data_IF_882789952946
#
_entry.id   IF_882789952946
#
_cell.length_a   1.000
_cell.length_b   1.000
_cell.length_c   1.000
_cell.angle_alpha   90.00
_cell.angle_beta   90.00
_cell.angle_gamma   90.00
#
_symmetry.space_group_name_H-M   'P 1'
#
loop_
_entity.id
_entity.type
_entity.pdbx_description
1 polymer ?
#
# COMPACT_ATOMS: atom_id res chain seq x y z
N UNK A 1 3.29 -19.30 17.91
CA UNK A 1 2.77 -19.17 16.72
C UNK A 1 3.97 -18.27 15.51
N UNK A 2 4.28 -18.91 14.66
CA UNK A 2 5.45 -17.97 13.53
C UNK A 2 5.22 -16.68 13.13
N UNK A 3 5.85 -15.77 13.34
CA UNK A 3 5.39 -15.11 13.07
C UNK A 3 5.30 -14.49 11.59
N UNK A 4 4.13 -13.56 10.80
CA UNK A 4 4.27 -14.05 9.20
C UNK A 4 5.32 -13.24 8.70
N UNK A 5 5.42 -13.77 7.45
CA UNK A 5 6.60 -13.08 6.67
C UNK A 5 6.27 -11.24 6.65
N UNK A 6 7.19 -10.64 6.11
CA UNK A 6 6.99 -9.44 5.67
C UNK A 6 6.12 -8.90 4.15
N UNK A 7 6.16 -7.88 3.48
CA UNK A 7 5.61 -8.29 2.35
C UNK A 7 7.20 -8.07 1.40
N UNK A 8 8.22 -7.49 1.68
CA UNK A 8 9.36 -7.30 1.21
C UNK A 8 9.85 -9.16 0.98
N UNK A 9 9.78 -9.34 2.04
CA UNK A 9 10.50 -11.02 1.64
C UNK A 9 9.37 -12.30 1.00
N UNK A 10 8.44 -11.81 1.09
CA UNK A 10 6.90 -12.42 0.10
C UNK A 10 7.79 -12.09 -1.33
N UNK A 11 7.96 -10.86 -1.60
CA UNK A 11 8.33 -10.48 -2.91
C UNK A 11 9.48 -11.01 -3.12
N UNK A 12 10.31 -11.01 -2.45
CA UNK A 12 11.95 -11.93 -2.48
C UNK A 12 11.94 -12.87 -2.98
N UNK A 13 11.14 -14.00 -2.38
CA UNK A 13 10.75 -15.46 -2.88
C UNK A 13 9.99 -15.32 -3.98
N UNK A 14 8.88 -14.73 -3.99
CA UNK A 14 8.24 -14.58 -5.50
C UNK A 14 9.47 -14.25 -7.12
N UNK A 15 10.00 -13.36 -6.66
CA UNK A 15 11.16 -13.13 -7.63
C UNK A 15 12.30 -14.07 -7.75
N UNK A 16 12.57 -14.88 -6.66
CA UNK A 16 13.40 -16.14 -6.32
C UNK A 16 12.90 -16.82 -7.52
N UNK A 17 11.40 -16.90 -6.79
CA UNK A 17 10.81 -18.65 -7.95
C UNK A 17 10.74 -18.58 -9.67
N UNK A 18 10.47 -17.36 -9.70
CA UNK A 18 10.49 -16.69 -10.71
C UNK A 18 11.92 -16.70 -11.50
N UNK A 19 12.86 -16.57 -11.29
CA UNK A 19 14.19 -16.85 -11.32
C UNK A 19 14.43 -15.55 -11.74
N UNK A 20 14.33 -14.47 -11.52
CA UNK A 20 14.68 -13.28 -12.01
C UNK A 20 15.80 -12.67 -11.49
N UNK A 21 16.63 -12.32 -12.14
CA UNK A 21 17.78 -11.22 -12.01
C UNK A 21 17.62 -10.06 -11.39
N UNK A 22 18.13 -8.76 -11.90
CA UNK A 22 18.19 -7.31 -11.51
C UNK A 22 17.21 -7.67 -12.39
N UNK A 23 15.93 -6.46 -11.44
CA UNK A 23 14.43 -6.00 -12.55
C UNK A 23 14.14 -4.59 -11.95
N UNK A 24 12.92 -3.93 -13.02
CA UNK A 24 12.18 -2.98 -12.50
C UNK A 24 11.19 -3.01 -11.91
N UNK A 25 11.35 -2.24 -10.65
CA UNK A 25 10.20 -2.44 -9.52
C UNK A 25 9.57 -1.37 -9.82
N UNK A 26 8.03 -1.46 -9.77
CA UNK A 26 7.08 -0.21 -9.57
C UNK A 26 5.93 -0.65 -8.40
N UNK A 27 5.85 0.30 -7.32
CA UNK A 27 4.96 0.56 -6.35
C UNK A 27 4.35 1.07 -6.54
N UNK A 28 2.80 0.97 -6.19
CA UNK A 28 1.56 2.32 -6.24
C UNK A 28 0.61 1.79 -4.91
N UNK A 29 0.32 3.13 -4.59
CA UNK A 29 -0.63 2.76 -3.74
C UNK A 29 0.20 2.46 -1.97
N UNK A 30 -0.36 1.32 -1.30
CA UNK A 30 0.37 0.24 -0.35
C UNK A 30 1.35 -0.37 -1.18
N UNK A 31 1.51 -0.72 -2.00
CA UNK A 31 2.41 -1.66 -2.84
C UNK A 31 3.83 -0.66 -2.78
N UNK A 32 3.35 0.91 -2.52
CA UNK A 32 5.17 1.26 -2.79
C UNK A 32 5.37 1.44 -1.34
N UNK A 33 5.14 1.19 -0.43
CA UNK A 33 5.76 0.83 0.74
C UNK A 33 6.50 -0.39 0.39
N UNK A 34 5.77 -1.86 0.24
CA UNK A 34 6.67 -2.90 0.15
C UNK A 34 8.00 -2.51 -0.62
N UNK A 35 7.59 -1.73 -1.97
CA UNK A 35 8.78 -1.65 -2.87
C UNK A 35 10.13 -1.03 -2.35
N UNK A 36 9.39 0.26 -1.42
CA UNK A 36 10.83 0.99 -0.66
C UNK A 36 11.15 0.02 0.32
N UNK A 37 11.07 -0.74 1.05
CA UNK A 37 11.29 -1.65 1.64
C UNK A 37 11.97 -2.47 1.33
N UNK A 38 11.61 -3.23 0.18
CA UNK A 38 11.99 -4.61 -0.83
C UNK A 38 13.67 -3.93 -1.09
N UNK A 39 13.43 -2.60 -1.90
CA UNK A 39 14.86 -2.04 -2.70
C UNK A 39 15.93 -1.47 -1.33
N UNK A 40 15.50 -1.38 -0.64
CA UNK A 40 16.40 -1.02 0.45
C UNK A 40 17.10 -2.52 1.20
N UNK A 41 16.05 -3.17 1.23
CA UNK A 41 16.69 -4.54 1.93
C UNK A 41 17.57 -5.43 1.02
N UNK A 42 16.95 -5.32 -0.43
CA UNK A 42 17.51 -6.14 -1.24
C UNK A 42 17.66 -5.29 -2.63
N UNK A 43 19.00 -4.31 -2.47
CA UNK A 43 19.33 -3.32 -3.83
C UNK A 43 19.75 -3.96 -4.75
N UNK A 44 20.27 -5.25 -4.43
CA UNK A 44 21.46 -5.69 -5.63
C UNK A 44 20.02 -6.14 -6.57
N UNK A 45 18.79 -6.96 -6.36
CA UNK A 45 17.78 -6.93 -7.24
C UNK A 45 17.02 -5.70 -8.03
N UNK A 46 17.07 -4.64 -7.68
CA UNK A 46 16.47 -3.67 -8.22
C UNK A 46 17.46 -2.41 -9.18
N UNK A 47 17.22 -2.43 -10.38
CA UNK A 47 17.64 -1.68 -11.06
C UNK A 47 17.19 -0.31 -11.39
N UNK A 48 16.00 -0.22 -11.12
CA UNK A 48 15.33 1.22 -10.97
C UNK A 48 14.01 1.09 -9.68
N UNK A 49 13.78 2.09 -9.04
CA UNK A 49 12.40 2.41 -8.65
C UNK A 49 11.33 2.70 -9.18
N UNK A 50 10.40 2.65 -9.13
CA UNK A 50 9.11 3.41 -9.72
C UNK A 50 8.21 3.97 -8.58
N UNK A 51 7.99 5.20 -7.99
CA UNK A 51 7.08 5.14 -6.27
C UNK A 51 5.80 6.33 -7.38
N UNK A 52 4.30 5.47 -7.94
CA UNK A 52 3.26 5.90 -8.60
C UNK A 52 2.39 6.13 -7.55
N UNK A 53 2.17 7.06 -7.45
CA UNK A 53 0.35 7.80 -6.68
C UNK A 53 1.03 6.24 -5.08
N UNK A 54 2.07 7.08 -4.13
CA UNK A 54 2.38 6.70 -2.76
C UNK A 54 2.55 7.32 -1.87
N UNK A 55 2.66 7.20 -0.45
CA UNK A 55 3.10 7.49 0.59
C UNK A 55 4.25 7.27 0.93
N UNK A 56 4.67 6.17 0.39
CA UNK A 56 5.91 5.59 0.14
C UNK A 56 5.96 5.10 1.78
N UNK A 57 5.02 5.06 2.88
CA UNK A 57 5.14 3.91 4.04
C UNK A 57 6.01 4.96 5.12
N UNK A 58 6.39 6.12 5.17
CA UNK A 58 7.68 6.92 5.94
C UNK A 58 6.86 7.54 7.52
N UNK A 59 7.59 6.85 8.22
CA UNK A 59 6.91 6.59 9.72
C UNK A 59 7.55 7.89 10.88
N UNK A 60 8.39 8.11 10.38
CA UNK A 60 9.33 9.71 11.25
C UNK A 60 8.09 10.21 11.22
N UNK A 61 7.79 10.81 12.92
CA UNK A 61 6.79 11.96 13.93
C UNK A 61 6.75 12.89 13.01
N UNK A 62 7.96 13.67 12.32
CA UNK A 62 8.28 15.07 11.50
C UNK A 62 6.95 15.19 10.51
N UNK A 63 7.60 13.76 9.56
CA UNK A 63 6.85 13.44 8.25
C UNK A 63 5.56 13.36 8.56
N UNK A 64 4.86 12.73 9.11
CA UNK A 64 3.62 12.17 9.89
C UNK A 64 2.79 13.87 10.14
N UNK A 65 3.10 14.82 10.65
CA UNK A 65 3.04 15.27 11.19
C UNK A 65 2.56 16.68 10.22
N UNK A 66 3.57 16.66 9.29
CA UNK A 66 3.71 17.63 7.93
C UNK A 66 2.55 17.23 6.96
N UNK A 67 2.57 15.31 6.89
CA UNK A 67 1.63 14.97 5.79
C UNK A 67 -0.32 14.75 6.48
N UNK A 68 -0.20 15.28 7.65
CA UNK A 68 -1.71 15.30 8.27
C UNK A 68 -2.12 16.79 7.34
N UNK A 69 -1.20 17.60 7.56
CA UNK A 69 -1.93 19.08 7.39
C UNK A 69 -2.18 19.08 5.98
N UNK A 70 -2.16 18.05 4.77
CA UNK A 70 -3.25 17.81 3.60
C UNK A 70 -4.64 17.49 3.63
N UNK A 71 -5.11 16.42 4.62
CA UNK A 71 -6.48 16.35 5.40
C UNK A 71 -7.05 17.25 6.02
N UNK A 72 -8.44 17.88 6.02
CA UNK A 72 -9.39 18.18 6.58
C UNK A 72 -9.64 18.11 7.95
N UNK A 73 -9.99 18.68 8.65
CA UNK A 73 -10.39 18.03 10.43
C UNK A 73 -11.37 17.11 10.06
N UNK A 74 -11.12 15.93 10.73
CA UNK A 74 -11.79 14.88 10.81
C UNK A 74 -11.91 13.47 9.61
N UNK A 75 -11.05 13.83 8.61
CA UNK A 75 -10.59 13.17 7.64
C UNK A 75 -10.75 11.66 8.22
N UNK A 76 -9.79 11.03 8.80
CA UNK A 76 -9.69 10.13 9.51
C UNK A 76 -11.01 8.98 10.09
N UNK A 77 -11.88 9.70 10.40
CA UNK A 77 -12.95 9.47 11.39
C UNK A 77 -13.89 8.81 9.92
N UNK A 78 -13.69 9.36 8.47
CA UNK A 78 -14.94 9.27 7.16
C UNK A 78 -14.71 7.61 6.99
N UNK A 79 -15.66 7.06 6.79
CA UNK A 79 -16.10 5.65 6.40
C UNK A 79 -14.84 5.43 4.78
N UNK A 80 -14.17 4.31 5.54
CA UNK A 80 -13.07 3.56 4.30
C UNK A 80 -13.97 3.98 2.45
N UNK A 81 -14.80 3.70 2.33
CA UNK A 81 -15.30 3.91 0.59
C UNK A 81 -15.22 5.17 0.53
N UNK A 82 -15.39 6.20 1.29
CA UNK A 82 -15.24 7.77 0.78
C UNK A 82 -13.66 8.00 0.85
N UNK A 83 -13.04 7.28 1.67
CA UNK A 83 -11.70 7.66 1.65
C UNK A 83 -10.71 6.89 0.36
N UNK A 84 -11.40 5.46 0.11
CA UNK A 84 -11.04 4.71 -1.13
C UNK A 84 -11.61 4.64 -2.30
N UNK A 85 -12.96 4.94 -2.62
CA UNK A 85 -13.81 4.78 -3.23
C UNK A 85 -13.99 5.89 -4.30
N UNK A 86 -14.13 6.10 -5.68
CA UNK A 86 -14.14 7.59 -6.52
C UNK A 86 -15.91 7.54 -6.69
N UNK A 87 -16.29 8.77 -5.88
CA UNK A 87 -17.67 8.76 -6.54
C UNK A 87 -18.50 7.81 -7.27
N UNK A 88 -18.10 7.70 -8.28
CA UNK A 88 -18.55 6.92 -9.71
C UNK A 88 -18.49 5.84 -9.08
N UNK A 89 -17.64 4.92 -8.54
CA UNK A 89 -17.74 3.59 -8.37
C UNK A 89 -18.88 3.29 -6.99
N UNK A 90 -18.84 4.38 -6.30
CA UNK A 90 -19.83 4.04 -5.23
C UNK A 90 -21.52 4.31 -5.77
N UNK A 91 -21.70 5.08 -7.13
CA UNK A 91 -23.04 5.33 -7.66
C UNK A 91 -23.21 3.77 -8.63
N UNK A 92 -22.23 3.46 -9.48
CA UNK A 92 -22.31 2.38 -10.47
C UNK A 92 -22.49 1.12 -9.85
N UNK A 93 -21.95 0.52 -8.80
CA UNK A 93 -22.02 -0.41 -8.16
C UNK A 93 -22.17 -0.40 -7.06
N UNK A 94 -23.60 -0.40 -6.53
CA UNK A 94 -23.56 -0.30 -4.75
C UNK A 94 -23.72 -1.70 -4.55
N UNK A 95 -23.48 -2.88 -4.94
CA UNK A 95 -23.30 -4.35 -4.71
C UNK A 95 -21.58 -4.23 -4.28
N UNK A 96 -20.95 -3.96 -5.02
CA UNK A 96 -19.43 -3.70 -4.60
C UNK A 96 -19.18 -3.18 -4.05
N UNK A 97 -20.05 -1.73 -3.32
CA UNK A 97 -19.85 -1.25 -2.74
C UNK A 97 -19.52 -1.75 -1.61
N UNK A 98 -20.52 -2.39 -1.44
CA UNK A 98 -21.29 -3.07 0.02
C UNK A 98 -20.66 -4.19 0.13
N UNK A 99 -19.97 -5.02 -0.31
CA UNK A 99 -19.02 -6.14 -0.23
C UNK A 99 -17.70 -5.39 0.21
N UNK A 100 -16.93 -4.75 -0.39
CA UNK A 100 -16.05 -3.76 0.27
C UNK A 100 -16.19 -3.43 1.45
N UNK A 101 -16.97 -2.65 1.61
CA UNK A 101 -17.35 -2.34 3.16
C UNK A 101 -17.52 -3.39 4.29
N UNK A 102 -18.13 -4.76 4.05
CA UNK A 102 -18.24 -5.72 4.70
C UNK A 102 -16.45 -6.55 4.52
N UNK A 103 -15.84 -6.23 3.45
CA UNK A 103 -14.73 -7.13 3.59
C UNK A 103 -13.69 -6.07 4.40
N UNK A 104 -13.77 -4.88 4.09
CA UNK A 104 -12.84 -3.44 5.25
C UNK A 104 -12.99 -4.01 7.06
N UNK A 105 -14.33 -3.90 7.16
CA UNK A 105 -14.95 -4.42 8.98
C UNK A 105 -14.43 -5.45 8.77
N UNK A 106 -14.45 -6.65 8.28
CA UNK A 106 -14.30 -8.19 8.02
C UNK A 106 -12.06 -8.32 8.50
N UNK A 107 -11.39 -7.16 8.05
CA UNK A 107 -9.92 -7.33 8.04
C UNK A 107 -9.68 -6.41 9.40
N UNK A 108 -9.87 -5.55 9.71
CA UNK A 108 -9.62 -5.18 10.75
C UNK A 108 -8.50 -3.59 10.48
N UNK A 109 -8.48 -3.51 9.62
CA UNK A 109 -7.41 -2.04 9.18
C UNK A 109 -8.37 -0.68 9.83
#
# INVERSE_FOLDING_TARGET
>A
MAKPGTGSQDLLKLVDHLGLGKFHLVGTAAGGMIATDFTVSDEDRVRSLVLANTIVGITNDDYRAIYKLLWPEGFDAMPGDFKELGPSYRHIDTAGRALWNELEQSQGW
#
